data_IF_670722763116
#
_entry.id   IF_670722763116
#
_cell.length_a   1.000
_cell.length_b   1.000
_cell.length_c   1.000
_cell.angle_alpha   90.00
_cell.angle_beta   90.00
_cell.angle_gamma   90.00
#
_symmetry.space_group_name_H-M   'P 1'
#
loop_
_entity.id
_entity.type
_entity.pdbx_description
1 polymer ?
#
# COMPACT_ATOMS: atom_id res chain seq x y z
N UNK A 1 -37.06 -71.73 -9.33
CA UNK A 1 -36.77 -72.84 -7.92
C UNK A 1 -34.92 -72.96 -8.45
N UNK A 2 -34.06 -72.19 -7.07
CA UNK A 2 -32.76 -71.94 -6.99
C UNK A 2 -32.35 -70.69 -6.95
N UNK A 3 -32.05 -69.60 -6.39
CA UNK A 3 -31.62 -69.34 -5.14
C UNK A 3 -29.78 -69.36 -5.66
N UNK A 4 -28.57 -68.68 -5.04
CA UNK A 4 -28.47 -67.62 -4.24
C UNK A 4 -27.42 -66.46 -4.75
N UNK A 5 -27.72 -65.95 -3.74
CA UNK A 5 -26.85 -64.54 -3.33
C UNK A 5 -26.71 -64.45 -1.65
N UNK A 6 -25.70 -64.28 -1.17
CA UNK A 6 -25.36 -62.81 -0.98
C UNK A 6 -23.23 -62.44 -0.60
N UNK A 7 -23.02 -61.36 -0.54
CA UNK A 7 -22.98 -60.41 0.03
C UNK A 7 -21.71 -59.49 0.23
N UNK A 8 -22.17 -58.76 1.38
CA UNK A 8 -21.92 -56.82 1.52
C UNK A 8 -20.00 -57.62 2.52
N UNK A 9 -19.59 -56.11 2.19
CA UNK A 9 -18.44 -55.49 2.76
C UNK A 9 -17.51 -54.39 2.18
N UNK A 10 -18.18 -53.23 3.16
CA UNK A 10 -17.35 -51.76 2.99
C UNK A 10 -16.41 -51.67 3.89
N UNK A 11 -15.40 -50.63 3.72
CA UNK A 11 -15.27 -50.16 5.14
C UNK A 11 -14.76 -48.87 4.38
N UNK A 12 -15.19 -47.90 5.66
CA UNK A 12 -15.27 -45.59 5.63
C UNK A 12 -13.53 -45.63 6.08
N UNK A 13 -13.67 -44.54 5.79
CA UNK A 13 -12.68 -43.45 7.07
C UNK A 13 -10.81 -42.89 5.83
N UNK A 14 -10.75 -41.65 6.04
CA UNK A 14 -11.06 -40.53 6.69
C UNK A 14 -9.65 -39.89 6.21
N UNK A 15 -10.03 -38.85 5.81
CA UNK A 15 -9.18 -37.60 5.41
C UNK A 15 -8.37 -37.12 7.06
N UNK A 16 -7.30 -36.73 7.29
CA UNK A 16 -6.54 -35.56 7.64
C UNK A 16 -5.39 -35.69 6.95
N UNK A 17 -4.45 -34.47 7.12
CA UNK A 17 -4.30 -33.24 7.95
C UNK A 17 -3.36 -33.70 8.42
N UNK A 18 -2.09 -32.70 8.22
CA UNK A 18 -1.08 -33.25 8.51
C UNK A 18 -0.19 -31.88 8.69
N UNK A 19 0.15 -31.11 8.85
CA UNK A 19 1.17 -29.64 8.97
C UNK A 19 2.42 -30.84 9.68
N UNK A 20 3.44 -30.30 9.15
CA UNK A 20 4.81 -30.57 10.20
C UNK A 20 5.21 -29.30 11.29
N UNK A 21 4.48 -29.68 12.62
CA UNK A 21 5.45 -29.28 13.75
C UNK A 21 6.61 -28.89 14.20
N UNK A 22 7.54 -28.09 14.12
CA UNK A 22 9.00 -28.19 14.53
C UNK A 22 8.57 -28.52 16.19
N UNK A 23 9.12 -29.63 16.92
CA UNK A 23 9.17 -30.02 18.25
C UNK A 23 10.22 -29.44 18.84
N UNK A 24 10.04 -28.11 19.92
CA UNK A 24 11.27 -27.83 20.85
C UNK A 24 11.22 -28.23 22.16
N UNK A 25 12.02 -29.25 22.42
CA UNK A 25 11.91 -29.74 23.97
C UNK A 25 11.44 -28.83 24.65
N UNK A 26 10.86 -28.95 25.96
CA UNK A 26 10.18 -28.32 26.99
C UNK A 26 10.30 -29.53 28.14
N UNK A 27 10.94 -29.50 29.18
CA UNK A 27 11.38 -30.27 30.79
C UNK A 27 10.30 -30.26 31.42
N UNK A 28 8.87 -31.58 31.76
CA UNK A 28 8.15 -31.36 32.80
C UNK A 28 8.91 -31.26 33.81
N UNK A 29 8.58 -30.20 34.76
CA UNK A 29 8.63 -30.44 36.05
C UNK A 29 6.98 -30.45 36.83
N UNK A 30 6.88 -31.16 37.51
CA UNK A 30 5.71 -31.23 37.84
C UNK A 30 5.18 -31.22 39.45
N UNK A 31 4.60 -29.91 39.17
CA UNK A 31 3.76 -29.34 40.58
C UNK A 31 2.27 -29.36 40.71
N UNK A 32 1.88 -29.97 41.99
CA UNK A 32 0.58 -29.89 42.68
C UNK A 32 -0.67 -28.73 42.09
N UNK A 33 -2.02 -28.90 42.61
CA UNK A 33 -2.73 -28.33 41.44
C UNK A 33 -3.69 -26.87 41.86
N UNK A 34 -2.66 -26.45 42.90
CA UNK A 34 -3.11 -25.10 43.64
C UNK A 34 -2.41 -23.84 43.02
N UNK A 35 -1.28 -24.23 42.83
CA UNK A 35 -0.13 -23.17 42.24
C UNK A 35 -0.38 -23.08 40.78
N UNK A 36 -1.30 -23.85 39.56
CA UNK A 36 -1.24 -23.70 38.39
C UNK A 36 -2.34 -22.25 38.10
N UNK A 37 -3.61 -22.00 39.01
CA UNK A 37 -4.13 -20.83 39.24
C UNK A 37 -4.00 -19.83 39.49
N UNK A 38 -2.99 -19.72 40.23
CA UNK A 38 -1.71 -18.36 40.38
C UNK A 38 -0.91 -18.07 39.94
N UNK A 39 -0.43 -19.20 38.97
CA UNK A 39 0.30 -18.94 37.64
C UNK A 39 -0.53 -18.33 36.39
N UNK A 40 -1.41 -19.10 36.09
CA UNK A 40 -2.56 -18.66 35.31
C UNK A 40 -2.99 -17.42 35.29
N UNK A 41 -3.67 -17.28 36.01
CA UNK A 41 -4.05 -16.12 36.27
C UNK A 41 -2.66 -14.68 36.64
N UNK A 42 -1.46 -15.02 36.87
CA UNK A 42 -0.25 -14.09 37.31
C UNK A 42 0.00 -13.98 35.35
N UNK A 43 -0.08 -15.27 34.87
CA UNK A 43 0.33 -15.11 33.10
C UNK A 43 -0.98 -14.57 32.24
N UNK A 44 -2.14 -14.58 32.67
CA UNK A 44 -3.32 -13.38 31.95
C UNK A 44 -2.82 -12.56 32.66
N UNK A 45 -2.70 -12.16 33.51
CA UNK A 45 -2.13 -10.89 33.66
C UNK A 45 -1.23 -10.40 33.11
N UNK A 46 -0.04 -10.99 33.06
CA UNK A 46 1.66 -10.37 32.14
C UNK A 46 1.11 -10.72 30.66
N UNK A 47 -0.17 -11.61 30.28
CA UNK A 47 -0.43 -11.53 28.83
C UNK A 47 -1.06 -10.61 28.15
N UNK A 48 -1.74 -9.88 29.15
CA UNK A 48 -2.72 -8.56 28.84
C UNK A 48 -1.86 -6.85 28.77
N UNK A 49 -0.43 -6.94 28.86
CA UNK A 49 0.62 -5.76 28.99
C UNK A 49 1.46 -5.62 28.49
N UNK A 50 2.05 -6.76 27.50
CA UNK A 50 2.90 -6.65 26.13
C UNK A 50 2.46 -5.31 25.32
N UNK A 51 2.57 -4.22 25.34
CA UNK A 51 2.25 -3.28 24.84
C UNK A 51 3.21 -3.78 23.37
N UNK A 52 2.52 -4.68 22.37
CA UNK A 52 3.24 -4.84 20.97
C UNK A 52 3.78 -3.72 20.62
N UNK A 53 5.18 -3.52 20.76
CA UNK A 53 5.54 -2.07 19.75
C UNK A 53 5.40 -1.92 18.68
N UNK A 54 5.21 -1.05 17.95
CA UNK A 54 5.07 -0.80 15.91
C UNK A 54 6.54 -1.21 15.46
N UNK A 55 7.23 -1.59 15.87
CA UNK A 55 8.37 -2.33 15.34
C UNK A 55 8.58 -3.84 15.63
N UNK A 56 7.29 -4.34 15.56
CA UNK A 56 7.43 -5.84 15.30
C UNK A 56 6.09 -6.12 14.44
N UNK A 57 5.33 -5.12 14.17
CA UNK A 57 4.05 -5.65 13.00
C UNK A 57 4.21 -3.81 11.79
N UNK A 58 4.63 -4.07 10.58
CA UNK A 58 4.56 -2.87 10.05
C UNK A 58 3.27 -2.40 9.03
N UNK A 59 2.49 -3.21 9.77
CA UNK A 59 1.13 -2.70 9.12
C UNK A 59 -0.11 -2.89 10.35
N UNK A 60 -1.44 -2.48 9.69
CA UNK A 60 -2.56 -2.51 10.60
C UNK A 60 -3.35 -3.45 9.69
N UNK A 61 -4.68 -3.90 9.78
CA UNK A 61 -5.92 -4.40 9.77
C UNK A 61 -6.83 -3.54 9.71
N UNK A 62 -6.83 -3.84 11.89
CA UNK A 62 -8.09 -3.11 12.33
C UNK A 62 -7.99 -1.64 12.63
N UNK A 63 -8.56 -0.78 12.17
CA UNK A 63 -8.85 0.67 13.21
C UNK A 63 -8.33 1.04 14.25
N UNK A 64 -9.37 0.17 15.48
CA UNK A 64 -8.96 0.05 17.05
C UNK A 64 -7.34 -0.04 17.56
N UNK A 65 -7.32 -1.27 16.52
CA UNK A 65 -5.96 -1.91 16.53
C UNK A 65 -4.45 -0.67 16.41
N UNK A 66 -4.73 -0.12 15.18
CA UNK A 66 -4.11 1.11 15.06
C UNK A 66 -4.33 2.35 16.03
N UNK A 67 -6.02 2.73 16.64
CA UNK A 67 -6.04 3.45 17.73
C UNK A 67 -5.45 3.43 18.80
N UNK A 68 -5.76 2.28 19.55
CA UNK A 68 -4.99 1.94 20.28
C UNK A 68 -4.06 1.57 20.52
N UNK A 69 -2.91 1.67 19.68
CA UNK A 69 -0.98 1.43 19.54
C UNK A 69 -0.60 2.99 20.04
N UNK A 70 0.27 2.88 21.38
CA UNK A 70 1.04 4.32 21.57
C UNK A 70 1.90 4.60 20.91
N UNK A 71 1.85 5.51 19.89
CA UNK A 71 2.97 6.26 19.10
C UNK A 71 4.12 6.85 20.34
N UNK A 72 5.76 6.71 20.13
CA UNK A 72 6.05 7.16 20.97
C UNK A 72 6.14 8.73 21.02
N UNK A 73 6.64 9.50 22.08
CA UNK A 73 6.68 11.40 21.82
C UNK A 73 7.39 11.79 20.78
N UNK A 74 7.08 12.35 20.56
CA UNK A 74 7.06 12.92 19.08
C UNK A 74 9.47 12.93 19.62
N UNK A 75 10.07 12.17 18.76
CA UNK A 75 11.36 12.68 18.64
C UNK A 75 11.45 13.95 17.45
N UNK A 76 12.21 14.80 17.73
CA UNK A 76 12.63 16.08 17.11
C UNK A 76 13.48 15.75 15.75
N UNK A 77 12.90 14.30 15.35
CA UNK A 77 13.12 13.49 14.37
C UNK A 77 12.82 14.63 12.76
N UNK A 78 13.66 15.27 12.54
CA UNK A 78 13.70 15.98 11.17
C UNK A 78 13.76 14.67 10.13
N UNK A 79 12.77 14.45 9.02
CA UNK A 79 12.34 13.95 8.21
C UNK A 79 13.42 14.97 7.06
N UNK A 80 14.21 14.12 6.34
CA UNK A 80 15.02 14.29 5.35
C UNK A 80 14.41 15.16 4.04
N UNK A 81 14.34 16.48 3.60
CA UNK A 81 14.01 16.90 2.36
C UNK A 81 14.37 16.74 1.40
N UNK A 82 12.88 15.99 0.75
CA UNK A 82 12.93 15.31 -0.44
C UNK A 82 11.87 16.21 -1.18
N UNK A 83 11.72 17.17 -1.79
CA UNK A 83 10.96 18.21 -2.33
C UNK A 83 10.66 17.64 -3.87
N UNK A 84 9.82 17.31 -4.55
CA UNK A 84 8.84 16.92 -5.42
C UNK A 84 9.31 18.06 -6.72
N UNK A 85 9.54 17.78 -7.87
CA UNK A 85 9.78 18.92 -8.71
C UNK A 85 9.08 19.30 -9.08
N UNK A 86 8.47 20.80 -9.03
CA UNK A 86 7.39 21.89 -9.80
C UNK A 86 7.23 22.04 -10.96
N UNK A 87 8.72 21.52 -11.71
CA UNK A 87 8.60 22.40 -13.10
C UNK A 87 8.13 20.96 -14.31
N UNK A 88 8.51 19.62 -13.90
CA UNK A 88 8.48 18.62 -14.82
C UNK A 88 7.26 17.68 -14.54
N UNK A 89 6.99 16.55 -15.80
CA UNK A 89 5.85 15.63 -14.73
C UNK A 89 6.74 14.76 -13.36
N UNK A 90 5.93 14.08 -12.91
CA UNK A 90 6.55 13.20 -11.92
C UNK A 90 6.39 11.66 -12.35
N UNK A 91 7.11 10.79 -11.25
CA UNK A 91 7.05 9.52 -11.59
C UNK A 91 6.66 8.55 -10.27
N UNK A 92 5.50 7.89 -10.18
CA UNK A 92 5.04 6.90 -8.76
C UNK A 92 5.41 6.25 -8.92
N UNK A 93 6.27 5.19 -8.23
CA UNK A 93 6.35 3.80 -8.18
C UNK A 93 5.62 3.22 -6.88
N UNK A 94 4.24 2.52 -7.69
CA UNK A 94 3.39 1.89 -5.77
C UNK A 94 3.58 0.60 -5.92
N UNK A 95 4.40 0.06 -5.07
CA UNK A 95 5.51 -0.93 -4.81
C UNK A 95 4.33 -1.92 -4.81
N UNK A 96 3.71 -2.82 -5.30
CA UNK A 96 2.72 -4.09 -5.35
C UNK A 96 3.52 -5.57 -5.45
N UNK A 97 4.46 -5.94 -4.02
CA UNK A 97 5.36 -7.30 -4.72
C UNK A 97 4.93 -8.58 -4.22
N UNK A 98 3.68 -9.26 -5.04
CA UNK A 98 2.92 -10.53 -4.40
C UNK A 98 2.38 -9.94 -3.85
N UNK A 99 1.25 -8.71 -3.68
CA UNK A 99 0.03 -8.56 -2.57
C UNK A 99 0.56 -7.71 -1.29
N UNK A 100 2.07 -7.73 -1.87
CA UNK A 100 2.69 -6.56 -0.85
C UNK A 100 3.04 -7.39 0.72
N UNK A 101 3.55 -6.44 1.66
CA UNK A 101 4.28 -6.68 3.18
C UNK A 101 4.40 -8.14 3.18
N UNK A 102 5.74 -8.98 2.74
CA UNK A 102 6.36 -10.33 2.56
C UNK A 102 7.16 -10.37 2.88
N UNK A 103 7.92 -11.36 3.86
CA UNK A 103 9.08 -11.20 4.26
C UNK A 103 10.27 -11.31 3.36
N UNK A 104 10.16 -12.21 2.20
CA UNK A 104 10.75 -12.52 1.29
C UNK A 104 10.72 -11.72 0.39
N UNK A 105 9.87 -10.76 0.07
CA UNK A 105 9.82 -10.20 -1.25
C UNK A 105 9.92 -8.67 -1.13
N UNK A 106 9.25 -8.81 -0.04
CA UNK A 106 10.38 -6.84 0.22
C UNK A 106 12.02 -6.54 0.81
N UNK A 107 12.55 -8.30 1.04
CA UNK A 107 13.81 -7.75 0.30
C UNK A 107 14.44 -8.06 -1.16
N UNK A 108 13.80 -9.30 -1.27
CA UNK A 108 14.08 -9.84 -3.01
C UNK A 108 13.82 -8.42 -3.83
N UNK A 109 12.95 -7.90 -4.04
CA UNK A 109 12.45 -6.64 -4.58
C UNK A 109 13.44 -5.46 -4.59
N UNK A 110 13.26 -5.42 -3.07
CA UNK A 110 14.71 -4.09 -2.84
C UNK A 110 16.21 -4.94 -3.37
N UNK A 111 16.59 -5.94 -3.04
CA UNK A 111 17.63 -6.09 -3.93
C UNK A 111 18.02 -6.13 -5.02
N UNK A 112 17.20 -5.86 -5.94
CA UNK A 112 17.01 -5.99 -7.46
C UNK A 112 16.91 -4.54 -7.76
N UNK A 113 16.13 -3.76 -6.98
CA UNK A 113 15.48 -2.37 -7.89
C UNK A 113 16.47 -1.50 -7.56
N UNK A 114 17.03 -1.06 -8.49
CA UNK A 114 18.47 -0.04 -8.76
C UNK A 114 17.83 1.26 -9.73
N UNK A 115 16.52 1.33 -9.84
CA UNK A 115 16.66 2.39 -10.57
C UNK A 115 15.80 3.59 -9.97
N UNK A 116 16.73 4.18 -8.95
CA UNK A 116 15.83 4.81 -8.33
C UNK A 116 15.45 6.47 -8.83
N UNK A 117 16.68 6.91 -10.69
CA UNK A 117 16.55 7.58 -11.37
C UNK A 117 15.66 7.89 -12.14
N UNK A 118 14.66 6.71 -12.02
CA UNK A 118 13.32 6.51 -12.94
C UNK A 118 12.51 7.19 -11.89
N UNK A 119 12.30 7.46 -10.97
CA UNK A 119 11.10 7.85 -9.92
C UNK A 119 11.45 8.76 -8.75
N UNK A 120 10.26 9.82 -8.80
CA UNK A 120 10.52 10.65 -7.98
C UNK A 120 9.73 10.80 -6.41
N UNK A 121 8.71 9.62 -6.86
CA UNK A 121 8.05 9.26 -5.33
C UNK A 121 7.86 7.66 -5.19
N UNK A 122 7.96 7.26 -4.27
CA UNK A 122 8.31 5.52 -3.50
C UNK A 122 7.03 5.25 -2.90
N UNK A 123 5.69 5.02 -3.36
CA UNK A 123 5.07 4.58 -2.36
C UNK A 123 4.88 2.88 -1.92
N UNK A 124 4.63 2.93 -0.59
CA UNK A 124 4.97 1.37 0.08
C UNK A 124 3.55 0.63 -0.39
N UNK A 125 2.74 -0.05 -0.80
CA UNK A 125 1.56 -0.65 -1.21
C UNK A 125 1.38 -1.47 -0.38
N UNK A 126 0.30 -1.95 0.12
CA UNK A 126 -0.24 -3.51 0.47
C UNK A 126 -1.45 -3.15 0.36
N UNK A 127 -2.59 -4.43 0.63
CA UNK A 127 -3.78 -4.95 0.87
C UNK A 127 -4.21 -4.67 2.48
N UNK A 128 -3.26 -4.24 3.45
CA UNK A 128 -3.53 -3.84 4.46
C UNK A 128 -4.22 -2.80 4.86
N UNK A 129 -4.99 -2.18 5.53
CA UNK A 129 -5.98 -1.35 6.17
C UNK A 129 -4.76 0.23 6.20
N UNK A 130 -3.57 -0.23 7.32
CA UNK A 130 -2.55 0.65 7.43
C UNK A 130 -1.27 -0.13 7.27
N UNK A 131 -0.26 0.82 6.15
CA UNK A 131 0.96 0.16 5.51
C UNK A 131 1.86 1.20 5.78
N UNK A 132 2.79 0.68 7.09
CA UNK A 132 4.15 2.01 7.24
C UNK A 132 5.18 1.22 6.32
N UNK A 133 5.68 1.95 5.87
CA UNK A 133 6.72 1.61 4.66
C UNK A 133 8.29 1.30 5.55
N UNK A 134 8.85 -0.23 5.61
CA UNK A 134 10.04 -0.74 6.05
C UNK A 134 10.84 0.19 6.55
N UNK A 135 11.69 0.44 7.36
CA UNK A 135 12.91 1.22 7.51
C UNK A 135 13.83 1.30 6.37
N UNK A 136 13.55 -0.25 6.06
CA UNK A 136 15.07 -0.54 4.75
C UNK A 136 14.50 0.38 3.57
N UNK A 137 13.63 0.29 3.17
CA UNK A 137 12.93 1.16 2.22
C UNK A 137 12.72 3.15 2.50
N UNK A 138 12.20 3.51 3.78
CA UNK A 138 12.68 4.72 4.08
C UNK A 138 14.31 5.49 4.06
N UNK A 139 15.01 4.15 4.56
CA UNK A 139 16.21 4.99 4.29
C UNK A 139 16.89 4.52 3.09
N UNK A 140 16.27 3.76 2.07
CA UNK A 140 16.85 3.65 0.44
C UNK A 140 16.18 5.29 0.39
N UNK A 141 14.82 5.34 0.32
CA UNK A 141 14.57 7.11 -0.23
C UNK A 141 15.19 7.77 -0.12
N UNK A 142 15.74 8.24 1.15
CA UNK A 142 16.03 8.89 1.78
C UNK A 142 17.67 9.09 1.13
N UNK A 143 18.15 8.24 0.91
CA UNK A 143 20.02 8.20 0.64
C UNK A 143 19.44 8.61 -1.11
N UNK A 144 18.23 7.95 -1.66
CA UNK A 144 18.19 8.31 -2.84
C UNK A 144 17.33 9.79 -3.10
N UNK A 145 17.13 10.17 -2.36
CA UNK A 145 16.20 11.77 -2.43
C UNK A 145 14.92 11.90 -2.86
N UNK A 146 14.28 10.82 -2.11
CA UNK A 146 12.82 10.35 -3.04
C UNK A 146 11.75 10.21 -1.93
N UNK A 147 10.81 10.86 -1.91
CA UNK A 147 9.13 11.05 -1.50
C UNK A 147 9.05 9.79 -0.72
N UNK A 148 8.71 9.48 0.47
CA UNK A 148 8.80 7.53 0.57
C UNK A 148 6.50 7.82 1.15
N UNK A 149 6.08 7.30 0.72
CA UNK A 149 4.49 7.34 0.94
C UNK A 149 3.85 5.96 1.71
N UNK A 150 3.60 5.54 3.03
CA UNK A 150 2.93 4.73 3.27
C UNK A 150 1.61 4.35 2.73
N UNK A 151 0.86 3.52 2.89
CA UNK A 151 -0.92 3.38 2.14
C UNK A 151 -1.74 3.18 3.25
N UNK A 152 -2.82 4.21 3.45
CA UNK A 152 -4.22 3.50 3.73
C UNK A 152 -4.60 3.58 3.38
N UNK A 153 -5.75 1.89 3.03
CA UNK A 153 -6.67 1.17 2.13
C UNK A 153 -7.97 1.03 2.78
N UNK A 154 -9.18 0.93 2.27
CA UNK A 154 -10.32 0.41 3.15
C UNK A 154 -10.56 -0.49 1.36
N UNK A 155 -10.85 -1.97 1.66
CA UNK A 155 -11.37 -2.90 0.96
C UNK A 155 -11.92 -4.05 1.21
N UNK A 156 -12.84 -4.40 0.74
CA UNK A 156 -14.07 -5.83 1.13
C UNK A 156 -14.13 -5.44 2.18
N UNK A 157 -15.00 -6.46 3.03
CA UNK A 157 -15.95 -6.43 4.29
C UNK A 157 -14.95 -5.82 5.62
N UNK A 158 -13.91 -5.65 5.57
CA UNK A 158 -13.40 -5.08 6.79
C UNK A 158 -13.06 -3.70 6.45
N UNK A 159 -12.60 -3.30 4.99
CA UNK A 159 -12.67 -1.93 4.37
C UNK A 159 -13.98 -1.53 4.70
N UNK A 160 -15.23 -2.06 4.38
CA UNK A 160 -16.16 -1.25 5.43
C UNK A 160 -16.83 -0.80 5.79
N UNK A 161 -16.10 -1.61 7.46
CA UNK A 161 -15.75 -1.79 8.84
C UNK A 161 -14.92 -0.69 9.26
N UNK A 162 -13.72 -0.76 8.50
CA UNK A 162 -12.76 0.83 9.07
C UNK A 162 -13.05 2.14 8.28
N UNK A 163 -13.62 2.18 7.45
CA UNK A 163 -14.52 3.05 6.81
C UNK A 163 -15.43 3.54 7.11
N UNK A 164 -16.37 3.18 7.98
CA UNK A 164 -17.36 3.28 9.34
C UNK A 164 -17.06 4.25 10.27
N UNK A 165 -15.59 4.03 10.83
CA UNK A 165 -15.16 4.27 12.03
C UNK A 165 -14.03 5.37 11.49
N UNK A 166 -13.44 5.84 10.36
CA UNK A 166 -12.42 7.13 10.15
C UNK A 166 -13.26 7.96 10.29
N UNK A 167 -14.55 8.09 10.12
CA UNK A 167 -15.28 9.06 9.49
C UNK A 167 -16.16 9.43 10.97
N UNK A 168 -15.91 9.08 12.11
CA UNK A 168 -16.07 9.19 13.34
C UNK A 168 -15.45 10.46 14.51
N UNK A 169 -14.13 9.94 13.96
CA UNK A 169 -13.34 11.07 14.62
C UNK A 169 -11.99 11.56 13.41
N UNK A 170 -12.19 12.05 12.49
CA UNK A 170 -11.25 12.02 11.07
C UNK A 170 -9.75 12.98 11.23
N UNK A 171 -10.44 13.92 12.34
CA UNK A 171 -8.96 14.64 13.00
C UNK A 171 -7.95 13.93 13.91
N UNK A 172 -8.74 13.06 14.49
CA UNK A 172 -8.00 12.47 15.55
C UNK A 172 -7.36 11.34 14.45
N UNK A 173 -7.50 10.86 13.43
CA UNK A 173 -6.86 9.62 12.66
C UNK A 173 -5.80 10.01 11.89
N UNK A 174 -5.91 11.52 11.27
CA UNK A 174 -5.33 12.23 10.61
C UNK A 174 -3.96 12.71 11.36
N UNK A 175 -4.30 13.14 12.56
CA UNK A 175 -3.11 13.77 13.62
C UNK A 175 -2.27 12.61 14.14
N UNK A 176 -2.67 11.06 14.02
CA UNK A 176 -2.06 10.08 14.41
C UNK A 176 -1.67 9.38 12.98
N UNK A 177 -1.97 9.39 11.98
CA UNK A 177 -1.16 9.52 10.70
C UNK A 177 0.09 10.07 10.45
N UNK A 178 -0.12 11.46 10.98
CA UNK A 178 1.03 12.37 10.25
C UNK A 178 1.68 12.12 11.53
N UNK A 179 1.87 11.79 12.92
CA UNK A 179 2.65 11.46 13.58
C UNK A 179 3.27 9.86 13.68
N UNK A 180 2.84 9.18 12.72
CA UNK A 180 3.43 8.02 12.43
C UNK A 180 4.32 8.22 11.38
N UNK A 181 4.12 9.31 10.19
CA UNK A 181 4.98 9.86 9.38
C UNK A 181 6.38 10.04 10.22
N UNK A 182 6.06 11.44 11.14
CA UNK A 182 7.14 11.56 12.21
C UNK A 182 8.48 10.61 12.56
N UNK A 183 7.35 9.30 13.34
CA UNK A 183 8.30 8.47 13.88
C UNK A 183 9.29 7.28 13.17
N UNK A 184 8.10 7.77 11.86
CA UNK A 184 8.93 5.89 11.07
C UNK A 184 9.92 6.90 9.97
N UNK A 185 9.66 8.22 9.94
CA UNK A 185 10.75 9.10 8.99
C UNK A 185 10.22 8.86 7.30
N UNK A 186 8.76 8.78 6.80
CA UNK A 186 8.53 9.06 5.90
C UNK A 186 7.31 10.38 5.69
N UNK A 187 7.22 10.39 3.81
CA UNK A 187 6.51 11.60 3.72
C UNK A 187 4.96 11.94 3.55
N UNK A 188 3.87 10.73 3.65
CA UNK A 188 2.71 10.61 3.70
C UNK A 188 1.88 9.40 3.53
N UNK A 189 1.37 9.64 2.77
CA UNK A 189 0.04 8.64 2.46
C UNK A 189 -0.45 8.62 0.99
N UNK A 190 -0.33 7.47 0.10
CA UNK A 190 -1.34 7.29 -0.40
C UNK A 190 -2.89 6.91 0.15
N UNK A 191 -3.76 7.52 0.19
CA UNK A 191 -5.16 6.87 0.75
C UNK A 191 -5.91 6.61 -0.81
N UNK A 192 -6.39 4.95 -0.62
CA UNK A 192 -7.10 4.26 -1.52
C UNK A 192 -8.57 3.20 -0.80
N UNK A 193 -9.35 4.07 -1.12
CA UNK A 193 -10.55 3.68 -0.95
C UNK A 193 -11.65 2.99 -1.96
N UNK A 194 -11.35 1.71 -2.08
CA UNK A 194 -11.55 0.56 -2.52
C UNK A 194 -12.78 0.08 -1.80
N UNK A 195 -13.57 0.37 -0.89
CA UNK A 195 -15.03 0.07 -0.34
C UNK A 195 -16.07 1.38 -0.06
N UNK A 196 -17.09 1.09 -0.32
CA UNK A 196 -18.07 2.22 -0.38
C UNK A 196 -18.01 2.95 1.11
N UNK A 197 -17.56 4.52 1.11
CA UNK A 197 -18.32 4.86 2.57
C UNK A 197 -19.49 5.76 2.59
N UNK A 198 -19.72 6.34 3.98
CA UNK A 198 -20.79 7.06 3.99
C UNK A 198 -21.20 8.42 2.93
N UNK A 199 -20.27 9.03 3.19
CA UNK A 199 -20.38 10.11 2.04
C UNK A 199 -18.71 10.66 1.34
N UNK A 200 -18.92 11.33 0.07
CA UNK A 200 -18.10 12.03 -0.76
C UNK A 200 -17.25 13.02 0.01
N UNK A 201 -17.90 13.91 0.73
CA UNK A 201 -17.87 14.83 1.69
C UNK A 201 -17.05 14.43 3.23
N UNK A 202 -17.35 13.66 3.82
CA UNK A 202 -16.52 12.98 5.09
C UNK A 202 -15.33 12.61 4.00
N UNK A 203 -15.13 12.22 3.12
CA UNK A 203 -13.91 11.69 2.39
C UNK A 203 -12.90 13.05 1.97
N UNK A 204 -13.32 14.14 1.32
CA UNK A 204 -13.02 15.23 1.65
C UNK A 204 -12.40 15.93 2.51
N UNK A 205 -13.26 15.77 3.74
CA UNK A 205 -12.86 16.25 4.94
C UNK A 205 -12.26 15.53 5.60
N UNK A 206 -12.12 14.50 5.32
CA UNK A 206 -10.88 13.59 6.00
C UNK A 206 -9.27 14.00 5.09
N UNK A 207 -9.33 14.16 4.07
CA UNK A 207 -8.04 14.24 2.99
C UNK A 207 -8.18 15.77 3.75
N UNK A 208 -8.82 16.88 3.48
CA UNK A 208 -8.18 17.99 4.24
C UNK A 208 -7.41 17.74 5.71
N UNK A 209 -7.96 17.31 6.74
CA UNK A 209 -7.14 17.24 7.67
C UNK A 209 -5.65 15.82 7.95
N UNK A 210 -5.80 14.93 7.03
CA UNK A 210 -4.97 14.48 6.70
C UNK A 210 -3.40 15.16 6.28
N UNK A 211 -4.07 15.99 5.08
CA UNK A 211 -3.42 17.38 4.54
C UNK A 211 -2.49 18.39 5.16
N UNK A 212 -3.10 18.63 6.03
CA UNK A 212 -3.13 19.32 6.89
C UNK A 212 -2.03 19.10 8.18
N UNK A 213 -2.35 18.23 8.73
CA UNK A 213 -1.84 17.23 9.70
C UNK A 213 -0.49 16.89 9.26
N UNK A 214 -0.09 16.19 8.07
CA UNK A 214 1.01 15.98 7.30
C UNK A 214 2.05 16.81 6.96
N UNK A 215 1.50 18.31 6.82
CA UNK A 215 1.95 19.62 6.45
C UNK A 215 2.76 20.31 8.18
N UNK A 216 1.53 20.14 8.89
CA UNK A 216 2.05 20.55 10.53
C UNK A 216 3.40 19.85 10.93
N UNK A 217 3.20 19.11 10.41
CA UNK A 217 4.25 17.97 11.33
C UNK A 217 5.45 17.45 10.49
N UNK A 218 5.28 17.40 9.21
CA UNK A 218 6.77 17.03 8.35
C UNK A 218 7.10 18.36 7.55
N UNK A 219 5.96 19.33 7.51
CA UNK A 219 6.27 20.43 6.43
C UNK A 219 5.93 20.45 5.18
N UNK A 220 6.31 21.65 4.04
CA UNK A 220 6.35 21.30 2.78
C UNK A 220 6.03 20.09 2.11
N UNK A 221 7.34 19.01 2.42
CA UNK A 221 7.91 17.81 1.93
C UNK A 221 6.77 16.84 1.58
N UNK A 222 5.43 17.13 2.79
CA UNK A 222 4.71 15.84 2.97
C UNK A 222 3.65 16.15 1.58
N UNK A 223 3.08 14.77 1.39
CA UNK A 223 2.83 14.09 0.65
C UNK A 223 1.57 13.11 0.45
N UNK A 224 0.07 14.09 0.33
CA UNK A 224 -1.22 13.22 0.47
C UNK A 224 -1.74 12.95 -0.60
N UNK A 225 -2.00 11.35 -1.52
CA UNK A 225 -1.99 11.49 -2.43
C UNK A 225 -3.39 10.46 -2.49
N UNK A 226 -5.02 10.97 -3.48
CA UNK A 226 -6.10 10.45 -3.36
C UNK A 226 -6.20 9.34 -4.48
N UNK A 227 -5.97 7.90 -4.40
CA UNK A 227 -6.69 7.28 -5.30
C UNK A 227 -7.99 7.12 -6.26
N UNK A 228 -7.95 7.56 -7.58
CA UNK A 228 -9.00 7.32 -8.31
C UNK A 228 -10.32 5.99 -7.92
N UNK A 229 -11.03 6.59 -6.98
CA UNK A 229 -11.76 5.49 -6.67
C UNK A 229 -13.25 5.58 -6.46
N UNK A 230 -13.68 6.51 -5.66
CA UNK A 230 -15.00 6.79 -5.12
C UNK A 230 -15.81 7.48 -6.32
N UNK A 231 -17.16 7.75 -6.41
CA UNK A 231 -17.75 8.49 -6.80
C UNK A 231 -18.46 9.44 -5.90
N UNK A 232 -19.33 10.42 -6.36
CA UNK A 232 -19.77 11.70 -6.11
C UNK A 232 -20.77 11.05 -4.30
N UNK A 233 -21.04 9.61 -4.30
CA UNK A 233 -21.95 9.20 -3.08
C UNK A 233 -21.25 8.08 -2.39
N UNK A 234 -20.00 8.27 -2.60
CA UNK A 234 -18.99 7.33 -2.04
C UNK A 234 -19.26 5.95 -2.00
N UNK A 235 -19.66 5.73 -3.85
CA UNK A 235 -19.63 4.15 -3.82
C UNK A 235 -18.30 4.26 -4.40
N UNK A 236 -17.71 2.71 -4.84
CA UNK A 236 -16.61 2.61 -5.69
C UNK A 236 -17.00 2.55 -7.34
N UNK A 237 -16.30 3.77 -7.93
CA UNK A 237 -16.42 3.82 -9.40
C UNK A 237 -15.27 4.42 -9.85
N UNK A 238 -14.56 4.31 -10.51
CA UNK A 238 -13.20 4.69 -10.80
C UNK A 238 -13.23 6.03 -12.26
N UNK A 239 -13.28 6.86 -12.13
CA UNK A 239 -13.65 7.87 -13.14
C UNK A 239 -12.31 7.97 -14.60
N UNK A 240 -11.17 7.70 -13.93
CA UNK A 240 -10.25 7.39 -14.69
C UNK A 240 -9.18 8.39 -16.05
N UNK A 241 -10.16 9.01 -15.05
CA UNK A 241 -9.64 11.02 -15.10
C UNK A 241 -10.29 12.12 -14.05
N UNK A 242 -9.22 12.96 -14.10
CA UNK A 242 -9.45 14.13 -12.50
C UNK A 242 -11.31 14.15 -13.80
N UNK A 243 -12.30 14.93 -13.04
CA UNK A 243 -13.55 15.08 -13.48
C UNK A 243 -13.96 15.66 -12.26
N UNK A 244 -15.51 16.79 -12.51
CA UNK A 244 -16.18 17.21 -11.43
C UNK A 244 -16.33 16.68 -10.13
N UNK A 245 -16.56 14.78 -10.56
CA UNK A 245 -16.77 13.88 -9.71
C UNK A 245 -15.76 13.76 -8.50
N UNK A 246 -14.44 13.73 -8.89
CA UNK A 246 -13.34 13.53 -8.11
C UNK A 246 -12.50 14.70 -8.24
N UNK A 247 -12.61 15.57 -8.49
CA UNK A 247 -12.33 17.02 -8.09
C UNK A 247 -12.00 17.44 -6.72
N UNK A 248 -13.58 17.36 -5.75
CA UNK A 248 -13.76 18.03 -4.32
C UNK A 248 -12.42 17.33 -3.65
N UNK A 249 -11.85 15.68 -4.45
CA UNK A 249 -11.03 14.67 -3.78
C UNK A 249 -9.59 15.27 -3.65
N UNK A 250 -9.36 15.90 -5.49
CA UNK A 250 -8.33 16.11 -5.51
C UNK A 250 -7.52 17.46 -4.78
N UNK A 251 -8.40 18.80 -4.84
CA UNK A 251 -8.43 19.83 -4.29
C UNK A 251 -8.17 19.69 -2.96
N UNK A 252 -8.30 18.89 -2.07
CA UNK A 252 -8.45 18.81 -0.94
C UNK A 252 -6.92 18.18 -0.08
N UNK A 253 -6.24 17.63 -1.05
CA UNK A 253 -5.19 16.84 -0.73
C UNK A 253 -3.89 17.40 -1.97
N UNK A 254 -2.57 16.37 -2.01
CA UNK A 254 -1.14 17.18 -2.66
C UNK A 254 -1.64 16.37 -4.20
N UNK A 255 -2.52 15.65 -4.66
CA UNK A 255 -2.58 15.14 -5.47
C UNK A 255 -3.49 14.25 -5.87
N UNK A 256 -3.91 13.27 -6.82
CA UNK A 256 -4.48 11.78 -7.41
C UNK A 256 -4.30 11.35 -8.26
N UNK A 257 -4.08 9.76 -8.00
CA UNK A 257 -3.58 8.64 -8.55
C UNK A 257 -5.16 8.00 -9.48
N UNK A 258 -4.71 8.31 -10.80
CA UNK A 258 -6.03 8.11 -11.75
C UNK A 258 -6.29 6.42 -12.00
N UNK A 259 -6.84 5.79 -11.93
CA UNK A 259 -6.96 4.20 -12.26
C UNK A 259 -6.84 4.44 -13.86
N UNK A 260 -6.51 2.86 -14.01
CA UNK A 260 -5.92 2.03 -15.25
C UNK A 260 -6.81 2.31 -16.71
N UNK A 261 -8.20 2.39 -16.74
CA UNK A 261 -8.65 2.71 -17.83
C UNK A 261 -9.05 3.84 -18.49
N UNK A 262 -7.74 4.89 -18.77
CA UNK A 262 -7.96 6.03 -19.30
C UNK A 262 -7.61 5.90 -20.83
N UNK A 263 -8.01 7.47 -21.49
CA UNK A 263 -7.58 7.18 -23.10
C UNK A 263 -6.98 8.94 -22.80
N UNK A 264 -6.60 9.31 -24.35
CA UNK A 264 -6.39 10.30 -24.55
C UNK A 264 -7.16 11.86 -23.73
N UNK A 265 -8.03 12.12 -24.57
CA UNK A 265 -8.96 12.78 -24.25
C UNK A 265 -9.40 13.03 -22.50
N UNK A 266 -9.69 11.72 -21.93
CA UNK A 266 -9.48 11.64 -20.34
C UNK A 266 -8.50 12.42 -19.83
N UNK A 267 -7.03 12.26 -20.18
CA UNK A 267 -5.86 12.79 -19.75
C UNK A 267 -5.65 14.13 -20.40
N UNK A 268 -5.83 14.19 -21.21
CA UNK A 268 -5.85 16.06 -21.80
C UNK A 268 -6.64 17.03 -21.16
N UNK A 269 -8.39 16.05 -20.70
CA UNK A 269 -8.94 17.07 -19.94
C UNK A 269 -9.18 17.13 -18.29
N UNK A 270 -8.12 16.41 -17.97
CA UNK A 270 -7.70 16.20 -16.52
C UNK A 270 -6.37 17.31 -16.30
N UNK A 271 -5.67 16.96 -17.20
CA UNK A 271 -4.36 18.33 -17.15
C UNK A 271 -5.20 19.82 -17.15
N UNK A 272 -5.96 20.14 -18.24
CA UNK A 272 -6.72 20.97 -18.56
C UNK A 272 -7.26 21.51 -16.84
N UNK A 273 -8.26 20.61 -16.13
CA UNK A 273 -9.17 20.56 -15.04
C UNK A 273 -8.24 20.91 -14.28
N UNK A 274 -7.16 20.31 -13.99
CA UNK A 274 -6.17 20.30 -12.77
C UNK A 274 -5.31 21.93 -12.89
N UNK A 275 -5.50 22.21 -13.97
CA UNK A 275 -4.58 23.89 -14.54
C UNK A 275 -2.67 23.97 -14.21
N UNK A 276 -2.83 25.46 -14.49
CA UNK A 276 -0.89 24.67 -15.15
C UNK A 276 -0.79 24.57 -13.90
N UNK A 277 -1.04 24.87 -12.90
CA UNK A 277 0.29 25.15 -11.24
C UNK A 277 0.03 23.58 -10.45
N UNK A 278 -1.00 22.65 -11.36
CA UNK A 278 -1.73 21.48 -10.46
C UNK A 278 -1.44 20.06 -11.02
N UNK A 279 -0.83 20.32 -12.82
CA UNK A 279 -0.99 19.41 -13.47
C UNK A 279 -0.07 18.07 -13.37
N UNK A 280 1.14 18.70 -12.59
CA UNK A 280 1.82 17.66 -12.35
C UNK A 280 1.53 16.55 -11.18
N UNK A 281 0.36 17.06 -10.58
CA UNK A 281 -0.05 16.48 -9.26
C UNK A 281 -1.30 15.13 -9.77
N UNK A 282 -1.68 15.43 -11.08
CA UNK A 282 -2.26 14.00 -11.88
C UNK A 282 -1.53 13.28 -12.23
N UNK A 283 -1.64 12.05 -11.56
CA UNK A 283 -0.54 10.68 -11.67
C UNK A 283 -1.42 9.69 -12.24
N UNK A 284 -0.91 9.53 -13.81
CA UNK A 284 -2.09 9.03 -14.55
C UNK A 284 -1.55 7.21 -14.82
N UNK A 285 -2.67 6.48 -13.62
CA UNK A 285 -2.23 4.89 -13.72
C UNK A 285 -1.59 3.88 -14.82
N UNK A 286 -0.69 3.52 -14.26
CA UNK A 286 -0.45 2.59 -15.64
C UNK A 286 0.11 1.10 -14.41
N UNK A 287 -0.75 -0.07 -15.21
CA UNK A 287 -1.34 -1.30 -14.28
C UNK A 287 0.26 -1.83 -14.91
N UNK A 288 1.45 -2.61 -14.74
CA UNK A 288 2.34 -3.30 -15.29
C UNK A 288 2.13 -4.64 -14.96
N UNK A 289 0.93 -5.09 -14.73
CA UNK A 289 0.28 -6.41 -14.85
C UNK A 289 -0.77 -6.43 -16.64
N UNK A 290 -1.37 -4.97 -16.91
CA UNK A 290 -1.71 -5.02 -17.33
C UNK A 290 -3.43 -5.48 -18.05
N UNK A 291 -4.01 -4.98 -16.29
CA UNK A 291 -5.45 -5.83 -16.33
C UNK A 291 -6.54 -5.16 -16.99
N UNK A 292 -7.02 -5.02 -18.60
CA UNK A 292 -7.90 -4.14 -18.67
C UNK A 292 -7.37 -3.18 -18.98
N UNK A 293 -6.40 -3.21 -19.83
CA UNK A 293 -5.86 -2.21 -20.49
C UNK A 293 -5.38 -1.95 -21.94
N UNK A 294 -5.30 -1.68 -22.61
CA UNK A 294 -4.74 -1.17 -24.44
C UNK A 294 -3.27 -1.42 -24.51
N UNK A 295 -2.18 -1.45 -23.28
CA UNK A 295 -1.22 -1.85 -24.04
C UNK A 295 -0.46 -3.48 -22.96
N UNK A 296 0.68 -3.83 -23.65
CA UNK A 296 1.35 -5.01 -22.99
C UNK A 296 1.55 -4.98 -21.90
N UNK A 297 1.61 -5.80 -20.79
CA UNK A 297 2.12 -5.90 -19.22
C UNK A 297 3.98 -5.86 -19.44
N UNK A 298 4.53 -5.53 -18.27
CA UNK A 298 5.85 -5.86 -18.18
C UNK A 298 6.44 -4.22 -19.16
N UNK A 299 7.60 -4.33 -20.08
CA UNK A 299 8.27 -3.60 -20.30
C UNK A 299 7.15 -3.20 -21.55
N UNK A 300 6.23 -3.66 -22.25
CA UNK A 300 4.95 -3.43 -23.15
C UNK A 300 4.69 -2.04 -22.36
N UNK A 301 4.29 -1.84 -21.29
CA UNK A 301 4.10 -0.46 -20.60
C UNK A 301 4.62 0.61 -20.97
N UNK A 302 5.55 0.10 -22.03
CA UNK A 302 6.60 1.84 -22.39
C UNK A 302 5.37 2.61 -23.60
N UNK A 303 4.86 1.82 -23.64
CA UNK A 303 3.71 2.44 -24.78
C UNK A 303 2.91 3.56 -24.31
N UNK A 304 2.55 3.31 -22.85
CA UNK A 304 2.02 3.84 -21.64
C UNK A 304 2.22 4.91 -21.68
N UNK A 305 3.60 4.84 -20.90
CA UNK A 305 4.70 6.03 -20.26
C UNK A 305 4.56 7.03 -21.61
N UNK A 306 5.28 6.09 -22.54
CA UNK A 306 5.75 6.86 -23.67
C UNK A 306 4.72 8.36 -24.00
N UNK A 307 2.95 7.60 -24.24
CA UNK A 307 2.04 8.68 -24.59
C UNK A 307 2.33 9.30 -23.55
N UNK A 308 2.31 9.18 -21.94
CA UNK A 308 2.21 9.81 -21.02
C UNK A 308 3.27 11.44 -21.04
N UNK A 309 4.35 10.79 -21.19
CA UNK A 309 5.75 11.38 -21.38
C UNK A 309 5.46 12.91 -22.53
N UNK A 310 4.52 12.52 -23.71
CA UNK A 310 4.70 13.21 -25.19
C UNK A 310 3.49 14.48 -24.54
N UNK A 311 2.41 13.73 -23.65
CA UNK A 311 1.47 14.45 -23.40
C UNK A 311 1.98 15.85 -22.09
N UNK A 312 3.31 15.48 -21.26
CA UNK A 312 3.39 16.20 -19.70
C UNK A 312 2.81 15.54 -19.18
N UNK A 313 2.27 14.39 -19.10
CA UNK A 313 1.52 14.02 -18.01
C UNK A 313 2.65 13.42 -16.83
N UNK A 314 2.24 13.41 -15.27
CA UNK A 314 2.70 12.50 -14.63
C UNK A 314 2.45 11.32 -14.26
N UNK A 315 3.25 10.25 -14.26
CA UNK A 315 2.66 8.73 -14.43
C UNK A 315 2.91 7.80 -12.96
N UNK A 316 2.00 6.99 -12.42
CA UNK A 316 1.67 6.02 -11.39
C UNK A 316 1.98 4.80 -12.19
N UNK A 317 3.21 3.92 -11.85
CA UNK A 317 3.59 2.71 -12.17
C UNK A 317 3.08 2.16 -10.83
N UNK A 318 1.84 0.60 -11.25
CA UNK A 318 2.01 0.10 -10.01
C UNK A 318 1.80 -1.27 -10.57
N UNK A 319 3.21 -1.97 -9.32
CA UNK A 319 2.90 -3.62 -9.71
C UNK A 319 4.31 -3.67 -10.21
N UNK A 320 5.20 -3.04 -10.50
CA UNK A 320 6.28 -3.14 -11.10
C UNK A 320 7.38 -4.40 -10.58
N UNK A 321 6.94 -5.38 -9.39
CA UNK A 321 7.59 -6.39 -8.72
C UNK A 321 7.31 -7.98 -9.87
N UNK A 322 6.37 -7.33 -10.85
CA UNK A 322 6.12 -8.06 -11.83
C UNK A 322 7.20 -8.55 -12.93
N UNK A 323 8.31 -7.85 -12.76
CA UNK A 323 9.75 -8.34 -13.03
C UNK A 323 10.02 -9.46 -12.43
N UNK A 324 10.16 -9.78 -11.25
CA UNK A 324 10.52 -10.88 -10.51
C UNK A 324 9.12 -11.94 -10.38
N UNK A 325 8.23 -11.06 -10.58
CA UNK A 325 7.00 -12.59 -10.33
C UNK A 325 6.79 -13.22 -11.06
N UNK A 326 6.54 -12.67 -12.53
CA UNK A 326 6.01 -12.96 -13.96
C UNK A 326 6.69 -12.93 -15.25
N UNK A 327 8.16 -11.95 -14.82
CA UNK A 327 8.62 -10.79 -15.99
C UNK A 327 10.14 -11.56 -16.20
N UNK A 328 10.58 -10.87 -17.13
CA UNK A 328 12.31 -11.73 -17.52
C UNK A 328 13.23 -11.99 -16.17
N UNK A 329 12.51 -10.77 -14.86
CA UNK A 329 13.97 -11.40 -14.11
C UNK A 329 13.15 -12.65 -12.97
N UNK A 330 12.32 -13.50 -13.62
CA UNK A 330 11.44 -14.67 -12.42
C UNK A 330 12.52 -15.61 -12.61
N UNK A 331 13.10 -16.50 -12.15
CA UNK A 331 13.79 -17.19 -11.39
C UNK A 331 15.13 -17.05 -12.03
N UNK A 332 15.89 -15.77 -11.68
CA UNK A 332 16.69 -15.51 -12.23
C UNK A 332 17.58 -15.29 -11.12
N UNK A 333 19.24 -15.35 -11.15
CA UNK A 333 20.09 -15.10 -9.79
C UNK A 333 19.90 -13.25 -9.74
N UNK A 334 20.02 -12.93 -8.42
CA UNK A 334 19.63 -11.37 -8.18
C UNK A 334 20.41 -10.74 -9.00
N UNK A 335 21.40 -10.67 -9.47
CA UNK A 335 22.27 -9.74 -10.12
C UNK A 335 21.73 -10.19 -11.76
N UNK A 336 21.01 -10.52 -12.43
CA UNK A 336 20.64 -10.64 -13.23
C UNK A 336 19.17 -10.59 -13.40
N UNK A 337 18.51 -10.75 -12.55
CA UNK A 337 17.39 -10.02 -11.87
C UNK A 337 17.20 -8.32 -12.28
N UNK A 338 18.33 -7.68 -11.77
CA UNK A 338 19.29 -6.49 -11.64
C UNK A 338 18.96 -5.84 -12.85
N UNK A 339 19.70 -6.35 -13.62
CA UNK A 339 19.69 -6.50 -15.32
C UNK A 339 18.38 -6.39 -15.60
N UNK A 340 17.43 -6.45 -15.74
CA UNK A 340 16.01 -7.08 -16.03
C UNK A 340 15.42 -6.25 -15.85
N UNK A 341 15.25 -5.61 -14.36
CA UNK A 341 14.76 -4.46 -14.18
C UNK A 341 15.54 -2.96 -14.43
N UNK A 342 16.27 -3.09 -14.57
CA UNK A 342 17.16 -1.99 -15.60
C UNK A 342 16.75 -1.84 -16.57
N UNK A 343 16.42 -2.91 -17.60
CA UNK A 343 16.16 -3.04 -18.83
C UNK A 343 14.84 -2.51 -18.46
N UNK A 344 13.89 -3.14 -17.84
CA UNK A 344 12.16 -2.73 -17.35
C UNK A 344 12.15 -1.55 -17.36
N UNK A 345 13.55 -0.65 -17.03
CA UNK A 345 12.73 0.74 -15.74
C UNK A 345 13.22 1.71 -17.03
N UNK A 346 14.38 1.78 -17.86
CA UNK A 346 15.24 2.24 -18.77
C UNK A 346 13.92 1.94 -20.46
N UNK A 347 13.34 1.32 -20.45
CA UNK A 347 12.41 0.92 -21.34
C UNK A 347 11.10 2.09 -21.18
N UNK A 348 10.85 2.04 -19.59
CA UNK A 348 9.57 2.87 -19.55
C UNK A 348 9.90 4.06 -19.69
N UNK A 349 10.84 4.52 -19.11
CA UNK A 349 11.50 6.23 -19.01
C UNK A 349 12.18 5.79 -20.39
N UNK A 350 12.25 6.12 -21.60
CA UNK A 350 13.71 6.40 -22.05
C UNK A 350 13.91 7.99 -21.56
N UNK A 351 15.82 7.76 -21.13
CA UNK A 351 16.26 9.38 -20.86
C UNK A 351 16.57 9.85 -22.39
#
# INVERSE_FOLDING_TARGET
>A
VGKVKPGFGGCHIGTLGGKEACVSTYMTLHLSGSNYDLISSTLKLLGSERKKSLHTHGYFDQYDDFMSHDLSPVSSRKIKQSLLPSNKPRRLLCHDMKGGYCKDSDEAYRDVFTSWQCIDIFCYFSHHFISIPPKVWVDDCAKNEKVCLGTLITEGKLGIRNGQKIFQDPELLAEKLARVCVEFGFHGWLVNFESPVPSSQHVTKFLRFLTAACKKHIGENSVVIYYDSLDSRGSVRYQNCLNHVNKPYFDACDGIFLNYWWNGDMILSSLKLAGTSRRFDVYVGVDVFARGVKYNAGTGCAVATSFLQNLGASAAIFAPGWVLECGSGKNKSVDEAKIEDSIFWSMLFKS
#
